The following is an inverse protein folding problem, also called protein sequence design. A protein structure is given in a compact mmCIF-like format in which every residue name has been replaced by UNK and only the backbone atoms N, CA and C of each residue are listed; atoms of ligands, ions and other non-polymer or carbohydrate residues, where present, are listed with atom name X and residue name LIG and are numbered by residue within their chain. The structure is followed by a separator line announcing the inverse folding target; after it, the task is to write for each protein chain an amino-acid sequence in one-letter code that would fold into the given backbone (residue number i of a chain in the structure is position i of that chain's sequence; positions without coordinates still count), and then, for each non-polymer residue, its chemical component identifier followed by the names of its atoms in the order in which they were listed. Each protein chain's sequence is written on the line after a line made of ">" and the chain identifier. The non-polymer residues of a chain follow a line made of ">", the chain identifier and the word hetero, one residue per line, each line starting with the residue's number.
data_IF_672507725760
#
_entry.id   IF_672507725760
#
_cell.length_a   1.000
_cell.length_b   1.000
_cell.length_c   1.000
_cell.angle_alpha   90.00
_cell.angle_beta   90.00
_cell.angle_gamma   90.00
#
_symmetry.space_group_name_H-M   'P 1'
#
loop_
_entity.id
_entity.type
_entity.pdbx_description
1 polymer ?
#
# COMPACT_ATOMS: atom_id res chain seq x y z
N UNK A 1 -9.55 -22.58 15.15
CA UNK A 1 -10.24 -23.67 14.34
C UNK A 1 -9.60 -24.41 13.43
N UNK A 2 -8.88 -23.90 12.94
CA UNK A 2 -8.16 -24.73 11.84
C UNK A 2 -7.23 -26.29 12.11
N UNK A 3 -7.02 -25.44 13.40
CA UNK A 3 -5.71 -26.79 14.23
C UNK A 3 -7.34 -28.03 14.35
N UNK A 4 -8.05 -27.63 15.16
CA UNK A 4 -8.97 -28.54 15.35
C UNK A 4 -9.69 -29.16 14.35
N UNK A 5 -9.76 -28.56 13.03
CA UNK A 5 -10.63 -29.04 11.69
C UNK A 5 -9.61 -30.15 11.32
N UNK A 6 -8.15 -29.76 11.31
CA UNK A 6 -6.84 -30.92 11.29
C UNK A 6 -7.09 -32.13 11.94
N UNK A 7 -6.86 -31.76 13.16
CA UNK A 7 -7.14 -33.27 14.51
C UNK A 7 -8.57 -33.87 14.18
N UNK A 8 -9.68 -33.45 13.83
CA UNK A 8 -10.95 -34.09 13.32
C UNK A 8 -10.44 -34.90 12.15
N UNK A 9 -10.24 -34.45 11.48
CA UNK A 9 -9.69 -34.82 10.13
C UNK A 9 -8.96 -35.93 10.16
N UNK A 10 -7.65 -35.73 10.79
CA UNK A 10 -6.80 -37.07 11.10
C UNK A 10 -7.46 -38.09 12.13
N UNK A 11 -8.06 -38.00 12.88
CA UNK A 11 -9.12 -38.30 13.49
C UNK A 11 -10.20 -39.63 12.66
N UNK A 12 -10.40 -39.14 11.77
CA UNK A 12 -11.57 -39.57 11.01
C UNK A 12 -11.13 -40.48 10.57
N UNK A 13 -9.77 -40.07 9.37
CA UNK A 13 -8.91 -40.88 8.71
C UNK A 13 -8.23 -42.01 9.05
N UNK A 14 -8.09 -41.89 11.09
CA UNK A 14 -7.23 -43.40 11.35
C UNK A 14 -8.45 -44.05 11.62
N UNK A 15 -9.63 -43.66 12.22
CA UNK A 15 -11.08 -44.19 12.30
C UNK A 15 -11.52 -45.33 11.07
N UNK A 16 -11.31 -44.77 10.06
CA UNK A 16 -11.60 -45.09 8.91
C UNK A 16 -10.85 -46.39 8.39
N UNK A 17 -9.74 -46.17 8.15
CA UNK A 17 -8.19 -46.69 7.83
C UNK A 17 -8.49 -47.98 8.85
N UNK A 18 -8.60 -47.68 10.37
CA UNK A 18 -8.83 -48.94 10.70
C UNK A 18 -9.93 -49.56 10.70
N UNK A 19 -10.63 -49.61 10.52
CA UNK A 19 -12.26 -50.30 10.20
C UNK A 19 -12.16 -51.23 9.00
N UNK A 20 -10.99 -50.65 7.78
CA UNK A 20 -10.64 -51.11 7.08
C UNK A 20 -9.63 -52.21 6.95
N UNK A 21 -8.45 -52.08 7.47
CA UNK A 21 -7.63 -53.11 8.13
C UNK A 21 -8.54 -54.14 8.84
N UNK A 22 -9.34 -54.11 9.69
CA UNK A 22 -9.69 -55.06 10.28
C UNK A 22 -10.72 -55.86 9.71
N UNK A 23 -11.46 -55.55 8.77
CA UNK A 23 -12.27 -55.83 7.93
C UNK A 23 -11.30 -56.77 7.10
N UNK A 24 -10.32 -56.22 6.39
CA UNK A 24 -9.65 -57.20 5.53
C UNK A 24 -8.94 -58.22 6.22
N UNK A 25 -8.30 -57.58 7.54
CA UNK A 25 -7.71 -58.83 8.50
C UNK A 25 -8.54 -60.02 8.97
N UNK A 26 -9.67 -59.72 8.64
CA UNK A 26 -10.84 -60.77 9.41
C UNK A 26 -11.22 -61.86 8.06
N UNK A 27 -10.83 -61.48 6.49
CA UNK A 27 -11.39 -61.76 5.47
C UNK A 27 -9.84 -62.84 5.28
N UNK A 28 -8.86 -62.40 5.17
CA UNK A 28 -8.04 -63.01 4.48
C UNK A 28 -7.21 -64.63 5.55
N UNK A 29 -7.33 -65.28 4.75
CA UNK A 29 -6.69 -67.07 5.33
C UNK A 29 -5.21 -66.70 5.36
N UNK A 30 -4.60 -66.27 5.03
CA UNK A 30 -2.90 -66.10 4.94
C UNK A 30 -2.13 -65.12 5.54
N UNK A 31 -1.63 -65.28 6.98
CA UNK A 31 -0.79 -64.78 7.59
C UNK A 31 0.01 -63.50 6.81
N UNK A 32 0.86 -64.14 5.63
CA UNK A 32 1.59 -63.06 5.49
C UNK A 32 1.13 -62.55 4.48
N UNK A 33 0.11 -62.67 3.44
CA UNK A 33 -1.02 -61.73 3.29
C UNK A 33 -1.77 -60.79 3.42
N UNK A 34 -2.07 -60.98 5.22
CA UNK A 34 -2.80 -59.79 6.39
C UNK A 34 -1.67 -58.99 6.33
N UNK A 35 -0.18 -59.80 7.17
CA UNK A 35 0.87 -58.66 7.37
C UNK A 35 1.34 -57.57 6.15
N UNK A 36 1.92 -58.17 4.97
CA UNK A 36 1.95 -57.56 3.71
C UNK A 36 0.58 -55.93 3.46
N UNK A 37 -0.10 -56.62 3.87
CA UNK A 37 -1.48 -55.57 3.46
C UNK A 37 -1.51 -54.60 4.85
N UNK A 38 -1.45 -54.96 5.59
CA UNK A 38 -1.11 -53.69 7.08
C UNK A 38 -0.42 -53.04 6.90
N UNK A 39 1.02 -53.66 6.28
CA UNK A 39 1.99 -52.79 6.07
C UNK A 39 2.01 -51.92 5.38
N UNK A 40 1.85 -52.06 4.24
CA UNK A 40 0.94 -51.15 2.84
C UNK A 40 0.04 -50.01 2.92
N UNK A 41 -0.97 -50.38 3.79
CA UNK A 41 -2.11 -49.57 4.11
C UNK A 41 -1.74 -48.85 5.38
N UNK A 42 -0.87 -49.26 6.27
CA UNK A 42 -0.39 -48.27 7.57
C UNK A 42 0.81 -47.22 6.54
N UNK A 43 1.47 -47.78 5.90
CA UNK A 43 2.30 -46.43 5.02
C UNK A 43 1.53 -45.75 4.13
N UNK A 44 0.35 -46.11 3.58
CA UNK A 44 -0.55 -45.31 2.90
C UNK A 44 -1.23 -44.36 3.78
N UNK A 45 -1.45 -44.44 5.27
CA UNK A 45 -2.47 -43.78 5.87
C UNK A 45 -1.60 -42.66 6.54
N UNK A 46 -0.50 -42.86 6.93
CA UNK A 46 1.20 -42.36 7.11
C UNK A 46 0.78 -40.96 6.17
N UNK A 47 1.05 -41.48 4.48
CA UNK A 47 0.94 -40.27 4.12
C UNK A 47 -0.59 -39.55 3.66
N UNK A 48 -1.05 -40.01 3.79
CA UNK A 48 -2.34 -38.94 3.96
C UNK A 48 -2.59 -37.80 5.00
N UNK A 49 -2.45 -38.38 6.31
CA UNK A 49 -1.98 -37.78 7.61
C UNK A 49 -1.21 -36.59 7.54
N UNK A 50 -0.04 -36.84 6.77
CA UNK A 50 1.21 -36.32 6.59
C UNK A 50 0.50 -35.03 5.54
N UNK A 51 -0.25 -35.54 4.67
CA UNK A 51 -0.88 -34.52 3.02
C UNK A 51 -1.45 -33.41 3.97
N UNK A 52 -2.82 -34.13 4.84
CA UNK A 52 -3.45 -33.60 5.75
C UNK A 52 -3.04 -32.57 6.86
N UNK A 53 -1.87 -32.98 7.68
CA UNK A 53 -1.32 -31.51 8.56
C UNK A 53 -0.47 -30.54 7.25
N UNK A 54 0.08 -30.94 6.63
CA UNK A 54 0.63 -30.12 5.49
C UNK A 54 -0.47 -29.21 5.08
N UNK A 55 -1.92 -29.45 4.87
CA UNK A 55 -2.66 -29.04 4.18
C UNK A 55 -3.07 -27.54 4.91
N UNK A 56 -3.73 -28.19 6.47
CA UNK A 56 -3.93 -27.38 7.39
C UNK A 56 -3.14 -26.50 7.85
N UNK A 57 -1.54 -26.75 7.78
CA UNK A 57 -0.72 -25.92 8.15
C UNK A 57 -0.21 -24.94 7.16
N UNK A 58 -0.63 -25.42 6.04
CA UNK A 58 -0.49 -24.60 4.89
C UNK A 58 -1.57 -23.17 4.77
N UNK A 59 -2.83 -23.65 5.15
CA UNK A 59 -3.64 -23.02 5.22
C UNK A 59 -3.90 -21.81 6.75
N UNK A 60 -3.49 -22.59 7.38
CA UNK A 60 -3.41 -21.82 8.66
C UNK A 60 -1.90 -20.53 8.39
N UNK A 61 -1.08 -20.82 7.67
CA UNK A 61 0.29 -19.58 7.80
C UNK A 61 -0.79 -18.83 6.76
N UNK A 62 -1.42 -19.48 5.45
CA UNK A 62 -2.29 -18.29 4.95
C UNK A 62 -3.25 -17.50 5.50
N UNK A 63 -3.94 -18.14 6.82
CA UNK A 63 -4.71 -17.28 6.91
C UNK A 63 -4.18 -16.07 7.86
N UNK A 64 -3.04 -16.75 8.78
CA UNK A 64 -2.21 -15.33 9.47
C UNK A 64 -1.90 -13.99 8.39
N UNK A 65 -1.05 -14.68 7.20
CA UNK A 65 -0.68 -14.02 6.48
C UNK A 65 -2.02 -12.77 5.98
N UNK A 66 -2.54 -12.95 5.64
CA UNK A 66 -4.01 -12.51 5.25
C UNK A 66 -4.50 -11.26 6.70
N UNK A 67 -4.79 -11.85 7.78
CA UNK A 67 -4.48 -11.26 9.08
C UNK A 67 -3.37 -10.54 8.92
N UNK A 68 -2.24 -10.63 8.99
CA UNK A 68 -1.51 -9.26 8.98
C UNK A 68 -1.14 -8.58 7.68
N UNK A 69 -1.54 -9.21 6.36
CA UNK A 69 -1.60 -7.66 5.60
C UNK A 69 -3.25 -6.93 5.97
N UNK A 70 -3.97 -7.26 6.50
CA UNK A 70 -5.19 -6.87 6.84
C UNK A 70 -5.07 -6.15 7.93
N UNK A 71 -4.35 -6.11 8.85
CA UNK A 71 -4.05 -5.57 10.44
C UNK A 71 -2.56 -4.11 9.58
N UNK A 72 -1.89 -4.23 8.45
CA UNK A 72 -1.41 -3.45 7.87
C UNK A 72 -1.82 -2.69 6.74
N UNK A 73 -2.80 -2.94 6.65
CA UNK A 73 -3.90 -1.49 5.49
C UNK A 73 -4.15 -1.21 6.58
N UNK A 74 -4.72 -1.55 7.87
CA UNK A 74 -5.71 -0.63 8.72
C UNK A 74 -4.94 0.42 9.35
N UNK A 75 -3.46 -0.10 10.17
CA UNK A 75 -2.50 0.96 10.49
C UNK A 75 -2.51 1.69 9.52
N UNK A 76 -2.15 1.73 7.90
CA UNK A 76 -1.83 2.73 7.18
C UNK A 76 -3.29 3.48 6.82
N UNK A 77 -3.97 3.04 6.73
CA UNK A 77 -5.83 3.60 6.56
C UNK A 77 -6.04 4.54 7.65
N UNK A 78 -5.89 4.61 9.10
CA UNK A 78 -5.08 5.19 10.39
C UNK A 78 -4.92 6.39 10.01
N UNK A 79 -3.69 6.71 9.28
CA UNK A 79 -3.00 7.72 8.75
C UNK A 79 -3.55 8.14 7.50
N UNK A 80 -3.90 7.87 6.83
CA UNK A 80 -5.13 8.51 5.29
C UNK A 80 -6.17 9.49 5.64
N UNK A 81 -6.91 8.40 6.71
CA UNK A 81 -8.18 8.76 7.18
C UNK A 81 -8.45 8.28 8.41
N UNK A 82 -7.58 9.65 9.48
CA UNK A 82 -7.57 9.49 11.12
C UNK A 82 -9.34 9.65 11.32
N UNK A 83 -9.97 9.37 12.08
CA UNK A 83 -11.35 9.38 12.72
C UNK A 83 -11.27 10.69 13.35
N UNK A 84 -10.39 10.96 13.97
CA UNK A 84 -10.30 12.45 14.75
C UNK A 84 -9.90 13.76 13.78
N UNK A 85 -9.79 13.85 12.31
CA UNK A 85 -9.33 14.65 11.79
C UNK A 85 -7.79 14.95 11.37
N UNK A 86 -7.06 14.49 12.65
CA UNK A 86 -5.49 14.55 13.29
C UNK A 86 -4.98 13.14 12.71
N UNK A 87 -3.60 12.87 11.98
CA UNK A 87 -2.78 11.46 12.04
C UNK A 87 -1.75 11.78 12.55
N UNK A 88 -1.48 13.06 13.36
CA UNK A 88 -0.05 13.06 14.11
C UNK A 88 0.19 11.95 15.26
N UNK A 89 -1.05 11.32 16.13
CA UNK A 89 -0.86 10.22 17.04
C UNK A 89 -0.28 8.94 16.10
N UNK A 90 -1.35 8.62 14.60
CA UNK A 90 -1.41 7.25 13.73
C UNK A 90 0.15 7.73 13.26
N UNK A 91 0.89 8.48 12.88
CA UNK A 91 2.26 8.78 12.44
C UNK A 91 3.00 8.38 13.38
N UNK A 92 2.87 8.91 15.05
CA UNK A 92 3.55 9.15 15.85
C UNK A 92 3.94 7.09 16.45
N UNK A 93 2.92 6.56 16.78
CA UNK A 93 2.77 5.27 17.17
C UNK A 93 3.20 4.10 15.68
N UNK A 94 2.81 4.65 14.36
CA UNK A 94 2.92 3.72 13.14
C UNK A 94 4.52 3.03 13.14
N UNK A 95 5.55 3.66 13.21
CA UNK A 95 6.89 2.81 13.39
C UNK A 95 6.80 1.60 14.23
N UNK A 96 6.57 1.55 15.28
CA UNK A 96 6.08 0.62 16.20
C UNK A 96 5.39 -0.47 16.22
N UNK A 97 4.36 0.05 15.89
CA UNK A 97 3.28 -1.14 15.22
C UNK A 97 3.54 -1.97 14.32
N UNK A 98 4.20 -0.98 12.97
CA UNK A 98 4.71 -1.93 12.35
C UNK A 98 5.93 -3.08 12.15
N UNK A 99 6.87 -1.96 13.71
CA UNK A 99 7.92 -3.18 13.67
C UNK A 99 7.35 -4.02 14.57
N UNK A 100 6.20 -4.18 15.54
CA UNK A 100 5.27 -5.04 16.29
C UNK A 100 5.10 -6.36 15.25
N UNK A 101 4.27 -5.89 14.58
CA UNK A 101 3.80 -6.87 13.66
C UNK A 101 4.64 -7.52 12.88
N UNK A 102 5.48 -6.93 11.94
CA UNK A 102 6.53 -8.00 11.60
C UNK A 102 7.22 -8.65 12.45
N UNK A 103 7.38 -8.61 13.70
CA UNK A 103 8.18 -9.17 14.69
C UNK A 103 7.62 -10.57 15.12
N UNK A 104 5.91 -10.73 15.13
CA UNK A 104 5.03 -11.34 15.59
C UNK A 104 5.05 -11.98 13.86
N UNK A 105 4.77 -11.86 13.00
CA UNK A 105 5.32 -12.85 11.56
C UNK A 105 6.09 -13.20 11.56
N UNK A 106 7.57 -12.46 12.04
CA UNK A 106 8.79 -13.32 12.10
C UNK A 106 8.50 -14.64 13.02
N UNK A 107 8.16 -14.22 14.35
CA UNK A 107 8.00 -15.63 15.47
C UNK A 107 7.19 -16.19 15.19
N UNK A 108 6.29 -16.20 14.55
CA UNK A 108 5.21 -17.38 13.87
C UNK A 108 5.78 -17.89 13.12
N UNK A 109 7.21 -17.70 12.27
CA UNK A 109 7.12 -18.41 11.14
C UNK A 109 7.11 -18.37 9.71
N UNK A 110 5.95 -16.75 9.60
CA UNK A 110 5.55 -16.06 8.54
C UNK A 110 6.24 -15.97 7.27
N UNK A 111 7.00 -15.51 8.06
CA UNK A 111 8.68 -14.83 7.49
C UNK A 111 9.56 -15.24 8.13
N UNK A 112 10.86 -15.35 6.80
CA UNK A 112 12.24 -15.46 7.44
C UNK A 112 13.10 -14.14 7.98
N UNK A 113 14.15 -14.15 8.42
CA UNK A 113 14.91 -13.68 8.86
C UNK A 113 15.32 -12.02 7.72
N UNK A 114 15.98 -12.63 6.79
CA UNK A 114 16.20 -11.77 5.87
C UNK A 114 14.58 -10.66 5.45
N UNK A 115 13.43 -11.65 5.29
CA UNK A 115 11.94 -10.82 5.13
C UNK A 115 11.79 -9.50 6.45
N UNK A 116 11.86 -9.87 7.09
CA UNK A 116 11.65 -9.56 8.38
C UNK A 116 12.80 -8.56 8.37
N UNK A 117 14.49 -8.49 8.12
CA UNK A 117 15.37 -6.89 8.22
C UNK A 117 15.02 -6.09 6.82
N UNK A 118 14.37 -6.38 5.75
CA UNK A 118 14.40 -5.87 4.41
C UNK A 118 12.95 -5.06 4.84
N UNK A 119 11.79 -5.63 5.61
CA UNK A 119 10.01 -5.14 6.16
C UNK A 119 10.45 -4.13 6.90
N UNK A 120 11.49 -3.90 8.21
CA UNK A 120 11.96 -3.10 9.15
C UNK A 120 12.53 -2.13 8.21
N UNK A 121 13.56 -2.40 7.49
CA UNK A 121 14.29 -1.50 7.03
C UNK A 121 13.49 -0.61 6.25
N UNK A 122 12.21 -1.22 5.57
CA UNK A 122 11.24 0.01 4.57
C UNK A 122 10.56 0.61 5.36
N UNK A 123 10.28 0.35 6.87
CA UNK A 123 9.40 1.21 7.56
C UNK A 123 9.39 3.09 7.19
N UNK A 124 10.88 3.59 7.04
CA UNK A 124 10.78 5.03 7.03
C UNK A 124 10.38 5.36 5.40
N UNK A 125 10.56 4.27 4.70
CA UNK A 125 9.81 5.20 2.96
C UNK A 125 8.33 4.59 3.24
N UNK A 126 7.50 3.73 3.91
CA UNK A 126 6.32 3.65 3.82
C UNK A 126 5.98 4.88 4.66
N UNK A 127 6.02 4.92 5.79
CA UNK A 127 5.86 6.50 6.34
C UNK A 127 5.70 7.84 5.93
N UNK A 128 6.96 7.81 5.27
CA UNK A 128 7.11 8.90 4.01
C UNK A 128 5.87 8.83 3.11
N UNK A 129 5.61 7.64 2.13
CA UNK A 129 4.61 7.65 1.34
C UNK A 129 3.09 7.77 1.41
N UNK A 130 2.79 7.32 3.37
CA UNK A 130 1.45 7.54 3.51
C UNK A 130 1.11 8.98 4.14
N UNK A 131 2.38 9.63 4.47
CA UNK A 131 2.33 10.94 4.51
C UNK A 131 2.15 12.01 3.59
N UNK A 132 3.01 11.30 2.44
CA UNK A 132 2.66 12.27 1.41
C UNK A 132 1.03 12.01 0.62
N UNK A 133 1.07 10.66 0.43
CA UNK A 133 -0.29 10.46 0.35
C UNK A 133 -1.25 11.13 0.94
N UNK A 134 -1.49 11.49 2.42
CA UNK A 134 -2.35 12.21 3.23
C UNK A 134 -1.82 13.67 3.30
N UNK A 135 -1.48 14.33 3.12
CA UNK A 135 -0.79 15.41 2.27
C UNK A 135 -1.12 15.94 1.14
N UNK A 136 -1.25 14.97 -0.27
CA UNK A 136 -1.51 15.02 -0.91
C UNK A 136 -3.87 15.21 -1.52
N UNK A 137 -4.26 14.43 -0.10
CA UNK A 137 -5.32 14.64 -0.28
C UNK A 137 -6.02 16.16 0.08
N UNK A 138 -5.24 17.33 1.10
CA UNK A 138 -5.11 18.40 1.27
C UNK A 138 -4.89 19.22 0.48
N UNK A 139 -3.66 19.46 -0.13
CA UNK A 139 -2.81 20.43 -1.52
C UNK A 139 -2.45 19.33 -1.89
N UNK A 140 -2.63 18.62 -3.62
CA UNK A 140 -1.97 17.94 -3.76
C UNK A 140 -0.75 18.47 -5.03
N UNK A 141 -1.32 19.99 -4.91
CA UNK A 141 -0.25 21.07 -5.65
C UNK A 141 1.20 21.35 -5.11
N UNK A 142 1.08 21.57 -3.30
CA UNK A 142 1.87 21.63 -2.26
C UNK A 142 2.58 20.61 -2.56
N UNK A 143 1.94 19.62 -2.19
CA UNK A 143 2.94 17.67 -2.13
C UNK A 143 3.68 17.57 -3.69
N UNK A 144 2.69 17.94 -4.83
CA UNK A 144 3.53 17.37 -5.95
C UNK A 144 5.10 18.53 -5.73
N UNK A 145 5.30 19.77 -5.34
CA UNK A 145 6.22 20.52 -4.80
C UNK A 145 6.99 19.62 -3.88
N UNK A 146 6.67 19.54 -2.89
CA UNK A 146 7.51 18.93 -2.00
C UNK A 146 8.30 17.38 -2.11
N UNK A 147 7.72 16.73 -3.14
CA UNK A 147 8.16 15.65 -3.75
C UNK A 147 9.16 15.54 -4.71
N UNK A 148 9.10 16.81 -6.07
CA UNK A 148 10.57 17.05 -6.70
C UNK A 148 11.28 17.58 -6.38
N UNK A 149 11.19 18.77 -4.80
CA UNK A 149 12.32 19.04 -3.94
C UNK A 149 12.88 18.00 -2.96
N UNK A 150 12.23 16.86 -2.78
CA UNK A 150 12.69 15.95 -2.17
C UNK A 150 12.46 16.20 -0.87
N UNK A 151 11.42 17.06 -0.34
CA UNK A 151 11.65 17.36 1.33
C UNK A 151 10.63 15.93 1.57
N UNK A 152 10.06 14.97 0.95
CA UNK A 152 10.01 14.02 2.24
C UNK A 152 11.26 12.70 1.82
N UNK A 153 12.43 13.29 2.86
CA UNK A 153 13.54 12.30 2.95
C UNK A 153 13.88 10.91 3.04
N UNK A 154 12.57 10.28 3.29
CA UNK A 154 12.82 8.96 3.59
C UNK A 154 12.00 7.98 2.45
N UNK A 155 11.56 8.42 1.12
CA UNK A 155 11.38 7.99 0.37
C UNK A 155 12.12 7.71 -0.68
N UNK A 156 12.71 6.23 -1.65
CA UNK A 156 13.31 5.55 -2.49
C UNK A 156 12.95 6.31 -3.21
N UNK A 157 13.42 6.24 -5.07
CA UNK A 157 13.37 6.98 -5.90
C UNK A 157 12.19 6.49 -6.48
N UNK A 158 11.93 5.08 -6.62
CA UNK A 158 11.24 4.44 -7.11
C UNK A 158 9.56 4.57 -6.81
N UNK A 159 9.72 4.54 -5.45
CA UNK A 159 8.24 5.49 -5.04
C UNK A 159 7.70 6.67 -4.82
N UNK A 160 8.65 7.63 -5.10
CA UNK A 160 9.00 9.35 -5.02
C UNK A 160 8.53 9.35 -6.57
N UNK A 161 8.82 8.60 -7.48
CA UNK A 161 8.46 8.71 -9.04
C UNK A 161 7.05 8.40 -8.84
N UNK A 162 6.71 6.80 -8.58
CA UNK A 162 5.37 6.58 -8.70
C UNK A 162 4.11 8.00 -8.11
N UNK A 163 4.71 8.31 -7.15
CA UNK A 163 3.65 9.26 -6.34
C UNK A 163 3.51 10.59 -7.13
N UNK A 164 5.00 11.10 -7.15
CA UNK A 164 5.03 12.25 -8.74
C UNK A 164 3.81 12.07 -9.83
N UNK A 165 4.05 10.99 -10.30
CA UNK A 165 2.94 10.64 -11.72
C UNK A 165 1.74 10.36 -11.03
N UNK A 166 0.95 9.74 -10.27
CA UNK A 166 -0.08 9.94 -9.71
C UNK A 166 -0.69 11.31 -9.02
N UNK A 167 0.27 12.10 -8.50
CA UNK A 167 0.29 13.47 -7.51
C UNK A 167 -0.74 14.30 -8.71
N UNK A 168 0.61 14.67 -9.86
CA UNK A 168 0.51 14.80 -11.07
C UNK A 168 -0.91 15.25 -11.57
N UNK A 169 -1.60 14.16 -11.88
CA UNK A 169 -2.61 14.06 -12.56
C UNK A 169 -3.68 14.65 -11.63
N UNK A 170 -3.68 14.60 -9.61
CA UNK A 170 -4.82 15.46 -8.93
C UNK A 170 -4.25 17.03 -9.00
N UNK A 171 -2.93 17.38 -9.28
CA UNK A 171 -2.64 18.73 -9.19
C UNK A 171 -2.68 19.41 -10.13
N UNK A 172 -2.85 19.10 -11.51
CA UNK A 172 -2.64 19.74 -12.76
C UNK A 172 -4.04 20.47 -12.76
N UNK A 173 -5.49 19.62 -12.51
CA UNK A 173 -6.42 20.45 -12.80
C UNK A 173 -6.89 21.89 -11.85
N UNK A 174 -6.24 21.47 -10.72
CA UNK A 174 -6.92 22.35 -9.49
C UNK A 174 -5.77 23.36 -9.87
N UNK A 175 -4.23 23.31 -10.45
CA UNK A 175 -3.29 24.58 -10.62
C UNK A 175 -3.61 24.85 -11.94
N UNK A 176 -4.40 24.75 -12.79
CA UNK A 176 -5.00 24.89 -14.31
C UNK A 176 -5.71 26.28 -13.65
N UNK A 177 -7.07 25.56 -12.89
CA UNK A 177 -8.29 26.39 -12.23
C UNK A 177 -7.46 27.32 -11.40
N UNK A 178 -6.88 27.41 -10.61
CA UNK A 178 -6.03 28.53 -10.08
C UNK A 178 -5.48 29.49 -10.78
N UNK A 179 -4.55 29.36 -12.29
CA UNK A 179 -4.32 30.07 -13.04
C UNK A 179 -4.95 30.69 -13.26
N UNK A 180 -6.52 30.13 -14.32
CA UNK A 180 -7.73 30.77 -14.88
C UNK A 180 -8.06 31.57 -13.67
N UNK A 181 -8.41 31.36 -12.42
CA UNK A 181 -8.66 32.45 -11.46
C UNK A 181 -8.13 33.78 -11.21
N UNK A 182 -6.38 33.68 -11.59
CA UNK A 182 -5.66 34.75 -11.50
C UNK A 182 -5.55 35.54 -12.43
N UNK A 183 -6.02 34.81 -13.51
CA UNK A 183 -5.79 35.51 -15.12
C UNK A 183 -6.93 36.67 -14.78
N UNK A 184 -8.54 35.93 -14.69
CA UNK A 184 -9.78 36.62 -14.66
C UNK A 184 -9.11 37.84 -13.57
N UNK A 185 -8.91 37.73 -12.71
CA UNK A 185 -8.56 38.78 -11.36
C UNK A 185 -7.75 39.30 -11.84
N UNK A 186 -6.34 39.05 -12.65
CA UNK A 186 -5.88 40.48 -13.48
C UNK A 186 -6.72 41.18 -14.11
N UNK A 187 -7.37 40.67 -14.99
CA UNK A 187 -8.31 41.39 -15.78
C UNK A 187 -9.62 42.15 -15.34
N UNK A 188 -10.14 41.86 -14.05
CA UNK A 188 -10.74 42.80 -13.66
C UNK A 188 -10.18 43.86 -12.38
N UNK A 189 -8.70 43.97 -12.88
CA UNK A 189 -7.77 45.01 -11.58
C UNK A 189 -7.94 44.30 -10.28
N UNK A 190 -8.11 43.07 -10.04
CA UNK A 190 -8.14 42.68 -8.79
C UNK A 190 -6.45 41.94 -8.52
N UNK A 191 -5.84 41.48 -7.58
CA UNK A 191 -4.42 41.17 -6.90
C UNK A 191 -5.15 39.80 -6.39
N UNK A 192 -4.63 38.69 -6.95
CA UNK A 192 -4.33 36.97 -6.18
C UNK A 192 -3.20 36.93 -6.37
N UNK A 193 -2.88 36.12 -5.74
CA UNK A 193 -1.98 35.25 -5.61
C UNK A 193 -1.73 33.72 -6.05
N UNK A 194 -0.96 33.01 -7.01
CA UNK A 194 -0.54 31.96 -7.63
C UNK A 194 0.76 31.32 -7.09
N UNK A 195 0.82 29.73 -7.00
CA UNK A 195 1.68 29.47 -6.58
C UNK A 195 2.85 28.80 -8.00
N UNK A 196 3.69 30.17 -7.68
CA UNK A 196 4.49 30.46 -9.76
C UNK A 196 5.46 29.01 -9.45
N UNK A 197 5.80 28.42 -8.28
CA UNK A 197 6.83 27.57 -8.07
C UNK A 197 6.16 26.28 -8.96
N UNK A 198 5.18 26.00 -8.67
CA UNK A 198 4.36 24.65 -9.15
C UNK A 198 3.86 25.01 -10.00
N UNK A 199 3.51 26.20 -10.82
CA UNK A 199 3.31 26.32 -12.49
C UNK A 199 4.67 25.49 -12.98
N UNK A 200 6.33 26.52 -12.53
CA UNK A 200 7.21 25.91 -13.14
C UNK A 200 7.22 24.28 -13.09
N UNK A 201 7.05 23.40 -12.01
CA UNK A 201 7.44 22.25 -11.96
C UNK A 201 6.42 21.36 -12.18
N UNK A 202 5.12 21.99 -12.61
CA UNK A 202 3.92 21.09 -13.08
C UNK A 202 3.76 21.01 -14.62
N UNK A 203 4.18 22.59 -15.06
CA UNK A 203 3.73 22.80 -16.45
C UNK A 203 5.40 22.79 -17.21
N UNK A 204 6.21 23.10 -16.68
CA UNK A 204 8.00 22.88 -17.10
C UNK A 204 7.89 24.43 -17.20
N UNK A 205 9.55 24.66 -17.41
CA UNK A 205 10.07 26.00 -17.30
C UNK A 205 9.23 26.42 -18.79
N UNK A 206 9.02 26.12 -19.88
CA UNK A 206 9.01 26.98 -21.13
C UNK A 206 7.07 27.57 -20.82
N UNK A 207 6.03 26.80 -20.46
CA UNK A 207 4.88 27.08 -19.80
C UNK A 207 5.38 28.11 -18.55
N UNK A 208 6.14 28.08 -17.49
CA UNK A 208 6.31 29.31 -16.63
C UNK A 208 6.33 30.55 -17.11
N UNK A 209 7.42 30.52 -18.52
CA UNK A 209 8.15 31.88 -18.69
C UNK A 209 7.07 32.42 -19.75
N UNK A 210 5.96 31.62 -20.77
CA UNK A 210 5.23 31.76 -21.21
C UNK A 210 4.15 32.57 -20.03
N UNK A 211 3.82 32.24 -19.32
CA UNK A 211 2.60 32.53 -17.90
C UNK A 211 3.39 34.13 -17.19
N UNK A 212 4.93 34.18 -17.03
CA UNK A 212 5.50 35.00 -16.85
C UNK A 212 5.48 35.94 -17.42
N UNK A 213 5.48 36.17 -18.95
CA UNK A 213 5.52 36.97 -20.07
C UNK A 213 4.59 37.80 -19.92
N UNK A 214 3.21 36.89 -20.32
CA UNK A 214 1.80 37.09 -20.73
C UNK A 214 0.78 37.50 -19.38
N UNK A 215 1.44 37.43 -18.30
CA UNK A 215 0.88 37.77 -17.19
C UNK A 215 1.38 38.48 -15.72
N UNK A 216 2.34 38.05 -15.72
CA UNK A 216 3.26 39.02 -14.45
C UNK A 216 3.82 40.10 -15.04
N UNK A 217 4.47 39.54 -15.97
CA UNK A 217 5.46 40.77 -16.70
C UNK A 217 5.16 42.15 -17.87
N UNK A 218 3.34 41.96 -17.44
CA UNK A 218 2.94 43.31 -18.31
C UNK A 218 2.22 42.94 -19.24
N UNK A 219 2.02 41.95 -19.91
CA UNK A 219 1.28 41.32 -21.15
C UNK A 219 -0.02 42.08 -21.29
N UNK A 220 -1.28 41.45 -20.14
CA UNK A 220 -2.32 41.84 -20.35
C UNK A 220 -2.07 43.18 -19.39
N UNK A 221 -1.35 43.52 -18.74
CA UNK A 221 -1.53 45.01 -17.94
C UNK A 221 -0.93 45.92 -19.17
N UNK A 222 -0.15 45.37 -19.56
CA UNK A 222 0.24 46.45 -20.81
C UNK A 222 -0.40 46.42 -21.68
N UNK A 223 -1.39 45.53 -22.58
CA UNK A 223 -2.44 45.25 -23.98
C UNK A 223 -3.52 46.64 -23.06
N UNK A 224 -4.03 46.41 -21.84
CA UNK A 224 -4.84 47.58 -21.24
C UNK A 224 -4.49 48.29 -21.08
N UNK A 225 -3.67 49.14 -20.44
CA UNK A 225 -2.79 49.95 -20.32
C UNK A 225 -2.74 50.74 -21.91
N UNK A 226 -1.98 50.32 -23.19
CA UNK A 226 -2.42 50.70 -24.47
C UNK A 226 -3.42 51.14 -24.87
N UNK A 227 -4.93 49.64 -24.47
CA UNK A 227 -6.10 50.49 -24.81
C UNK A 227 -6.75 51.10 -24.55
N UNK A 228 -6.33 51.67 -22.81
CA UNK A 228 -6.80 53.11 -22.39
C UNK A 228 -5.92 54.64 -22.60
N UNK A 229 -4.87 54.34 -22.90
CA UNK A 229 -4.15 55.11 -23.87
C UNK A 229 -4.61 55.68 -25.19
N UNK A 230 -4.75 54.45 -26.29
CA UNK A 230 -5.34 55.10 -27.05
C UNK A 230 -7.07 55.35 -27.53
N UNK A 231 -7.43 55.31 -26.26
CA UNK A 231 -9.07 56.05 -26.02
C UNK A 231 -8.73 57.10 -25.08
N UNK A 232 -7.96 57.27 -25.13
CA UNK A 232 -7.41 59.08 -24.16
C UNK A 232 -7.08 59.89 -25.74
N UNK A 233 -6.43 59.78 -26.66
CA UNK A 233 -6.34 60.29 -28.02
C UNK A 233 -7.58 60.27 -28.65
#
# INVERSE_FOLDING_TARGET
>A
SNMKDGDMANNFLMEKSKLVRDKFSAQASNSNVKTLFSNNYLMEEQKKIYAVDNAVHKNLLNSRSLASEAKEQSLMTDVLYPASGDNSLALQTLPADLTKLYKSDFDDGMINIAEYEVKVANIPNKIAYFTAKRDSIDDPVETFRKLNTGEYKNLNLETREDLLKDIKLEAVPILTKQVDNYIKALENGETLDVNKGAIKEIFGTEAYNNFLFNFIDGGVLRDKAETLFQKKI
#
